data_IF_985863285978
#
_entry.id   IF_985863285978
#
_cell.length_a   1.000
_cell.length_b   1.000
_cell.length_c   1.000
_cell.angle_alpha   90.00
_cell.angle_beta   90.00
_cell.angle_gamma   90.00
#
_symmetry.space_group_name_H-M   'P 1'
#
loop_
_entity.id
_entity.type
_entity.pdbx_description
1 polymer ?
#
# COMPACT_ATOMS: atom_id res chain seq x y z
N UNK A 1 -17.84 -20.31 41.32
CA UNK A 1 -17.02 -19.89 39.71
C UNK A 1 -17.38 -20.26 38.53
N UNK A 2 -17.84 -19.54 37.41
CA UNK A 2 -17.96 -20.33 36.20
C UNK A 2 -16.90 -20.97 35.81
N UNK A 3 -17.23 -21.83 34.64
CA UNK A 3 -15.82 -22.61 34.08
C UNK A 3 -15.35 -22.32 33.14
N UNK A 4 -15.51 -21.12 32.62
CA UNK A 4 -15.03 -20.24 31.42
C UNK A 4 -14.26 -19.28 32.21
N UNK A 5 -14.48 -18.94 33.32
CA UNK A 5 -13.20 -17.71 34.90
C UNK A 5 -11.90 -19.00 34.71
N UNK A 6 -12.35 -19.75 35.02
CA UNK A 6 -11.35 -20.90 35.45
C UNK A 6 -10.07 -21.60 34.31
N UNK A 7 -10.83 -21.89 32.85
CA UNK A 7 -10.10 -21.57 31.64
C UNK A 7 -9.56 -20.57 31.39
N UNK A 8 -10.15 -19.44 31.79
CA UNK A 8 -9.57 -17.95 31.04
C UNK A 8 -8.26 -18.07 32.33
N UNK A 9 -8.15 -17.96 33.42
CA UNK A 9 -7.06 -17.74 34.65
C UNK A 9 -5.95 -18.84 34.52
N UNK A 10 -6.13 -20.12 33.21
CA UNK A 10 -5.47 -21.55 33.26
C UNK A 10 -4.65 -21.09 32.14
N UNK A 11 -4.84 -20.32 31.11
CA UNK A 11 -4.48 -19.26 29.78
C UNK A 11 -3.45 -17.87 30.05
N UNK A 12 -3.79 -17.37 30.68
CA UNK A 12 -3.06 -15.87 31.20
C UNK A 12 -2.06 -16.10 31.09
N UNK A 13 -1.38 -16.62 32.16
CA UNK A 13 0.00 -16.74 32.56
C UNK A 13 1.14 -17.72 31.04
N UNK A 14 0.08 -18.54 30.73
CA UNK A 14 0.99 -18.71 29.56
C UNK A 14 0.71 -17.75 27.73
N UNK A 15 -0.17 -16.96 28.02
CA UNK A 15 0.23 -16.10 26.84
C UNK A 15 1.03 -15.32 27.40
N UNK A 16 1.20 -14.62 28.35
CA UNK A 16 2.03 -14.27 29.47
C UNK A 16 3.85 -14.19 29.07
N UNK A 17 3.88 -15.09 29.65
CA UNK A 17 5.30 -15.91 29.31
C UNK A 17 5.39 -15.99 27.58
N UNK A 18 4.41 -16.29 26.76
CA UNK A 18 4.50 -16.57 25.62
C UNK A 18 4.82 -14.94 24.62
N UNK A 19 4.25 -14.38 25.53
CA UNK A 19 4.39 -12.73 24.92
C UNK A 19 5.86 -11.81 25.32
N UNK A 20 6.29 -12.30 26.54
CA UNK A 20 7.30 -11.50 26.93
C UNK A 20 8.66 -12.33 26.46
N UNK A 21 8.03 -13.50 26.11
CA UNK A 21 9.43 -14.31 25.63
C UNK A 21 9.97 -14.08 23.83
N UNK A 22 8.46 -13.83 23.15
CA UNK A 22 8.64 -13.11 21.92
C UNK A 22 9.07 -11.90 21.18
N UNK A 23 8.60 -11.09 22.35
CA UNK A 23 8.76 -9.34 22.88
C UNK A 23 10.71 -9.17 23.04
N UNK A 24 11.18 -10.06 24.03
CA UNK A 24 12.96 -10.59 23.94
C UNK A 24 13.56 -10.82 22.60
N UNK A 25 12.67 -11.73 22.35
CA UNK A 25 13.11 -12.51 20.91
C UNK A 25 13.35 -11.80 19.49
N UNK A 26 12.39 -10.74 19.62
CA UNK A 26 12.56 -9.26 18.99
C UNK A 26 13.36 -8.79 19.08
N UNK A 27 13.74 -8.38 20.14
CA UNK A 27 14.74 -7.25 20.37
C UNK A 27 16.27 -7.74 20.63
N UNK A 28 16.14 -8.76 20.68
CA UNK A 28 18.11 -9.51 20.92
C UNK A 28 18.61 -9.95 19.34
N UNK A 29 17.15 -10.46 18.78
CA UNK A 29 18.09 -11.36 17.39
C UNK A 29 18.09 -10.22 16.52
N UNK A 30 18.93 -9.81 15.15
CA UNK A 30 18.75 -9.54 14.27
C UNK A 30 17.29 -9.73 13.11
N UNK A 31 16.64 -8.98 12.77
CA UNK A 31 15.65 -9.82 12.45
C UNK A 31 15.89 -10.65 11.08
N UNK A 32 16.59 -10.91 10.53
CA UNK A 32 17.18 -12.31 9.62
C UNK A 32 17.28 -13.90 10.65
N UNK A 33 17.04 -13.76 12.02
CA UNK A 33 16.93 -15.41 12.65
C UNK A 33 15.54 -15.13 13.76
N UNK A 34 14.64 -14.20 13.20
CA UNK A 34 13.29 -14.31 14.03
C UNK A 34 12.56 -15.10 13.20
N UNK A 35 12.65 -14.63 11.82
CA UNK A 35 12.02 -15.61 10.68
C UNK A 35 12.12 -16.97 10.54
N UNK A 36 13.46 -17.28 10.48
CA UNK A 36 13.75 -18.49 10.30
C UNK A 36 13.21 -19.48 11.59
N UNK A 37 13.43 -18.97 12.81
CA UNK A 37 12.97 -19.87 13.99
C UNK A 37 11.57 -19.99 14.18
N UNK A 38 11.18 -18.32 14.01
CA UNK A 38 9.30 -18.41 13.71
C UNK A 38 8.60 -19.75 12.93
N UNK A 39 9.13 -19.76 11.73
CA UNK A 39 9.18 -20.61 10.89
C UNK A 39 9.47 -21.69 10.79
N UNK A 40 10.17 -22.27 11.96
CA UNK A 40 10.97 -23.72 12.12
C UNK A 40 10.04 -24.02 13.37
N UNK A 41 9.43 -23.00 14.47
CA UNK A 41 8.33 -23.36 15.30
C UNK A 41 7.16 -23.61 14.62
N UNK A 42 6.76 -23.19 13.70
CA UNK A 42 5.75 -23.02 12.84
C UNK A 42 5.58 -24.30 11.82
N UNK A 43 6.58 -24.98 11.19
CA UNK A 43 6.95 -25.79 10.55
C UNK A 43 6.66 -27.14 11.43
N UNK A 44 7.12 -27.54 12.59
CA UNK A 44 7.77 -28.56 13.25
C UNK A 44 6.24 -28.53 13.69
N UNK A 45 5.13 -27.63 13.97
CA UNK A 45 4.13 -27.80 15.02
C UNK A 45 2.65 -28.31 14.18
N UNK A 46 3.06 -27.16 13.22
CA UNK A 46 1.75 -27.08 12.31
C UNK A 46 1.72 -26.39 11.21
N UNK A 47 1.63 -27.11 10.00
CA UNK A 47 1.54 -26.25 8.58
C UNK A 47 0.56 -25.75 8.37
N UNK A 48 -0.80 -26.21 8.88
CA UNK A 48 -1.73 -25.36 8.49
C UNK A 48 -2.09 -23.73 9.16
N UNK A 49 -1.12 -23.01 10.30
CA UNK A 49 -1.08 -22.19 10.51
C UNK A 49 -0.19 -21.30 9.46
N UNK A 50 1.06 -21.95 8.75
CA UNK A 50 1.91 -21.00 7.69
C UNK A 50 0.87 -21.19 7.10
N UNK A 51 0.20 -21.86 6.56
CA UNK A 51 -0.70 -22.16 5.09
C UNK A 51 -2.00 -20.96 4.93
N UNK A 52 -2.26 -20.88 6.10
CA UNK A 52 -3.12 -19.60 6.95
C UNK A 52 -2.97 -18.58 6.89
N UNK A 53 -1.48 -18.20 7.36
CA UNK A 53 -1.07 -17.24 7.48
C UNK A 53 -0.82 -16.80 6.29
N UNK A 54 0.05 -17.29 5.22
CA UNK A 54 0.65 -17.05 3.75
C UNK A 54 -0.77 -16.86 2.85
N UNK A 55 -1.98 -17.57 3.19
CA UNK A 55 -3.19 -17.49 2.74
C UNK A 55 -3.66 -15.99 2.97
N UNK A 56 -3.82 -15.71 4.24
CA UNK A 56 -4.11 -14.21 4.25
C UNK A 56 -3.15 -12.93 3.98
N UNK A 57 -1.85 -13.42 3.92
CA UNK A 57 -1.17 -12.04 3.25
C UNK A 57 -1.12 -12.23 1.93
N UNK A 58 -1.71 -13.18 1.05
CA UNK A 58 -1.83 -13.68 -0.33
C UNK A 58 -3.27 -12.62 -0.47
N UNK A 59 -4.63 -13.24 -0.01
CA UNK A 59 -5.90 -12.67 0.44
C UNK A 59 -5.58 -11.34 0.20
N UNK A 60 -4.84 -10.39 0.88
CA UNK A 60 -4.59 -9.43 2.03
C UNK A 60 -4.19 -8.33 0.47
N UNK A 61 -2.77 -8.86 -0.07
CA UNK A 61 -2.39 -8.57 -1.12
C UNK A 61 -2.79 -8.53 -2.67
N UNK A 62 -4.05 -9.38 -2.34
CA UNK A 62 -4.96 -9.38 -4.03
C UNK A 62 -5.73 -8.43 -3.76
N UNK A 63 -6.29 -7.93 -2.53
CA UNK A 63 -7.62 -6.85 -2.39
C UNK A 63 -7.24 -5.38 -2.86
N UNK A 64 -5.83 -5.60 -2.77
CA UNK A 64 -5.04 -4.30 -3.01
C UNK A 64 -5.54 -3.13 -2.35
N UNK A 65 -4.97 -2.67 -0.55
CA UNK A 65 -5.67 -2.12 0.09
C UNK A 65 -5.31 -1.11 -0.26
N UNK A 66 -3.74 -0.23 -1.03
CA UNK A 66 -3.75 0.95 -1.82
C UNK A 66 -5.23 1.41 -2.71
N UNK A 67 -5.18 1.20 -3.55
CA UNK A 67 -6.36 1.11 -4.71
C UNK A 67 -7.54 1.39 -4.22
N UNK A 68 -7.96 -0.22 -2.84
CA UNK A 68 -9.22 0.83 -2.87
C UNK A 68 -9.25 2.45 -1.58
N UNK A 69 -8.48 2.13 -1.13
CA UNK A 69 -8.31 3.60 -0.38
C UNK A 69 -8.53 4.88 -1.17
N UNK A 70 -7.43 4.53 -2.36
CA UNK A 70 -8.10 5.79 -3.50
C UNK A 70 -9.03 5.98 -4.18
N UNK A 71 -9.36 4.57 -4.32
CA UNK A 71 -11.04 4.81 -5.28
C UNK A 71 -11.61 4.85 -4.31
N UNK A 72 -12.08 4.69 -2.93
CA UNK A 72 -12.78 5.61 -1.99
C UNK A 72 -13.00 6.68 -1.61
N UNK A 73 -11.51 7.42 -1.45
CA UNK A 73 -11.78 8.69 -1.48
C UNK A 73 -12.15 9.40 -2.57
N UNK A 74 -11.46 9.11 -3.74
CA UNK A 74 -12.05 9.30 -5.24
C UNK A 74 -13.71 9.90 -5.29
N UNK A 75 -14.54 8.61 -4.90
CA UNK A 75 -15.95 8.58 -4.50
C UNK A 75 -16.61 9.53 -3.64
N UNK A 76 -15.89 9.75 -2.49
CA UNK A 76 -15.91 10.67 -1.73
C UNK A 76 -15.50 12.15 -2.11
N UNK A 77 -14.75 12.74 -2.69
CA UNK A 77 -14.40 13.99 -3.92
C UNK A 77 -15.63 13.79 -4.65
N UNK A 78 -15.57 13.16 -5.24
CA UNK A 78 -17.43 13.27 -6.16
C UNK A 78 -18.91 13.72 -5.46
N UNK A 79 -18.34 13.32 -4.19
CA UNK A 79 -19.44 13.92 -3.17
C UNK A 79 -19.51 15.11 -2.74
N UNK A 80 -18.54 16.05 -3.12
CA UNK A 80 -18.20 17.45 -3.07
C UNK A 80 -17.23 17.50 -1.89
N UNK A 81 -16.61 16.26 -1.18
CA UNK A 81 -15.85 16.55 0.13
C UNK A 81 -14.07 17.10 -0.26
N UNK A 82 -13.56 17.76 0.08
CA UNK A 82 -11.87 18.46 -0.91
C UNK A 82 -11.12 16.70 -0.37
N UNK A 83 -10.77 16.92 -1.74
CA UNK A 83 -9.55 15.42 -2.62
C UNK A 83 -8.27 16.16 -1.56
N UNK A 84 -7.65 15.82 -0.70
CA UNK A 84 -6.47 16.00 0.03
C UNK A 84 -5.00 15.48 -0.85
N UNK A 85 -5.02 17.13 -1.74
CA UNK A 85 -4.01 17.05 -3.05
C UNK A 85 -2.54 16.39 -2.58
N UNK A 86 -1.86 16.98 -1.20
CA UNK A 86 -0.89 16.45 -0.67
C UNK A 86 -0.09 14.62 -0.37
N UNK A 87 -1.91 13.92 0.06
CA UNK A 87 -1.87 12.90 0.32
C UNK A 87 -1.71 11.63 -1.00
N UNK A 88 -2.15 13.06 -2.13
CA UNK A 88 -1.87 12.56 -3.42
C UNK A 88 -0.69 12.78 -4.05
N UNK A 89 0.00 13.35 -3.89
CA UNK A 89 1.23 13.91 -4.66
C UNK A 89 2.17 12.56 -4.56
N UNK A 90 1.94 11.52 -3.86
CA UNK A 90 3.08 10.31 -3.91
C UNK A 90 2.42 9.10 -4.01
N UNK A 91 1.28 8.74 -4.63
CA UNK A 91 0.67 7.96 -4.37
C UNK A 91 1.52 6.27 -4.75
N UNK A 92 0.97 5.54 -3.96
CA UNK A 92 1.84 3.97 -4.21
C UNK A 92 1.19 3.63 -5.96
N UNK A 93 2.64 2.84 -6.14
CA UNK A 93 2.34 2.51 -7.63
C UNK A 93 0.62 1.39 -8.03
N UNK A 94 0.31 1.12 -7.25
CA UNK A 94 -0.69 0.60 -7.23
C UNK A 94 -2.14 1.74 -7.15
N UNK A 95 -1.94 2.93 -6.73
CA UNK A 95 -2.70 3.77 -6.92
C UNK A 95 -2.91 4.76 -8.02
N UNK A 96 -1.86 4.23 -9.19
CA UNK A 96 -1.71 5.39 -10.56
C UNK A 96 -3.05 4.77 -11.35
N UNK A 97 -2.73 3.33 -11.42
CA UNK A 97 -3.94 2.87 -12.08
C UNK A 97 -5.26 3.90 -12.14
N UNK A 98 -6.19 3.60 -10.80
CA UNK A 98 -7.55 4.09 -10.33
C UNK A 98 -7.60 5.99 -10.41
N UNK A 99 -5.94 6.51 -10.05
CA UNK A 99 -5.96 7.88 -10.56
C UNK A 99 -6.02 8.47 -11.91
N UNK A 100 -5.13 7.32 -12.91
CA UNK A 100 -5.54 7.74 -14.37
C UNK A 100 -7.18 7.84 -14.88
N UNK A 101 -7.34 6.73 -14.15
CA UNK A 101 -8.86 6.51 -14.49
C UNK A 101 -9.99 7.85 -14.19
N UNK A 102 -9.51 8.42 -13.05
CA UNK A 102 -10.54 9.37 -12.38
C UNK A 102 -9.90 10.53 -12.95
N UNK A 103 -8.67 11.10 -13.70
CA UNK A 103 -8.23 12.51 -14.14
C UNK A 103 -9.54 13.25 -14.83
N UNK A 104 -10.37 12.55 -15.65
CA UNK A 104 -11.31 13.06 -16.12
C UNK A 104 -12.46 13.94 -15.11
N UNK A 105 -12.76 13.31 -14.08
CA UNK A 105 -13.58 14.03 -13.38
C UNK A 105 -12.92 14.73 -12.00
N UNK A 106 -11.61 15.25 -12.25
CA UNK A 106 -11.01 16.17 -11.26
C UNK A 106 -11.41 17.38 -12.09
N UNK A 107 -11.41 18.82 -10.99
CA UNK A 107 -11.36 19.97 -11.53
C UNK A 107 -10.19 20.10 -12.81
N UNK A 108 -10.87 21.04 -13.48
CA UNK A 108 -9.83 21.52 -15.20
C UNK A 108 -8.62 21.90 -14.80
N UNK A 109 -8.29 22.40 -13.70
CA UNK A 109 -7.42 23.15 -13.37
C UNK A 109 -5.99 22.00 -12.55
N UNK A 110 -6.56 20.76 -11.97
CA UNK A 110 -5.58 20.34 -11.41
C UNK A 110 -5.64 18.64 -12.30
N UNK A 111 -6.54 18.88 -13.42
CA UNK A 111 -6.03 17.70 -14.72
C UNK A 111 -4.33 17.86 -14.96
N UNK A 112 -4.19 18.30 -15.35
CA UNK A 112 -2.96 18.97 -16.11
C UNK A 112 -1.59 18.56 -15.60
N UNK A 113 -1.46 19.60 -13.86
CA UNK A 113 -0.26 18.86 -13.13
C UNK A 113 -0.23 17.72 -12.67
N UNK A 114 -1.47 16.99 -12.09
CA UNK A 114 -1.81 15.68 -11.77
C UNK A 114 -1.13 14.69 -13.09
N UNK A 115 -1.44 15.04 -14.11
CA UNK A 115 -1.08 14.17 -15.21
C UNK A 115 0.41 13.88 -15.51
N UNK A 116 0.55 15.38 -15.48
CA UNK A 116 2.35 15.50 -15.74
C UNK A 116 3.18 15.12 -14.34
N UNK A 117 3.01 15.05 -13.06
CA UNK A 117 3.76 14.40 -12.16
C UNK A 117 3.50 12.92 -12.18
N UNK A 118 2.50 12.31 -12.65
CA UNK A 118 2.48 11.04 -12.88
C UNK A 118 3.02 10.67 -13.29
N UNK A 119 3.59 11.31 -14.92
CA UNK A 119 4.01 11.02 -16.08
C UNK A 119 5.49 10.80 -15.78
N UNK A 120 6.42 11.81 -15.14
CA UNK A 120 7.68 12.15 -14.02
C UNK A 120 7.83 11.27 -13.58
N UNK A 121 6.98 10.75 -12.58
CA UNK A 121 7.33 10.01 -11.36
C UNK A 121 7.27 8.45 -11.84
N UNK A 122 6.25 8.17 -13.30
CA UNK A 122 6.36 6.37 -13.37
C UNK A 122 6.98 6.35 -14.74
N UNK A 123 7.79 7.51 -15.50
CA UNK A 123 9.07 7.05 -16.47
C UNK A 123 9.90 7.10 -16.38
N UNK A 124 10.24 7.01 -15.09
CA UNK A 124 12.05 7.06 -14.50
C UNK A 124 12.84 5.90 -14.90
N UNK A 125 14.00 5.94 -15.66
CA UNK A 125 14.77 5.12 -16.34
C UNK A 125 14.94 3.80 -14.69
N UNK A 126 14.74 2.29 -15.19
CA UNK A 126 15.32 1.56 -14.40
C UNK A 126 15.49 0.03 -14.97
N UNK A 127 16.62 -0.04 -14.27
CA UNK A 127 17.07 -1.86 -14.90
C UNK A 127 16.14 -3.16 -14.98
N UNK A 128 15.65 -3.32 -16.50
CA UNK A 128 15.18 -4.27 -16.64
C UNK A 128 15.47 -5.36 -15.84
N UNK A 129 15.76 -5.63 -14.80
CA UNK A 129 16.10 -6.74 -14.26
C UNK A 129 15.01 -6.93 -13.19
N UNK A 130 15.03 -8.37 -13.76
CA UNK A 130 13.63 -9.76 -13.26
C UNK A 130 14.22 -9.29 -11.39
N UNK A 131 14.95 -9.03 -10.73
CA UNK A 131 15.99 -8.62 -9.48
C UNK A 131 14.92 -7.49 -8.87
N UNK A 132 14.70 -6.49 -9.95
CA UNK A 132 14.33 -5.10 -9.87
C UNK A 132 13.01 -5.47 -10.27
N UNK A 133 12.00 -6.35 -10.51
CA UNK A 133 11.17 -6.07 -11.71
C UNK A 133 9.46 -5.99 -10.20
N UNK A 134 8.67 -5.13 -10.50
CA UNK A 134 7.62 -4.97 -9.69
C UNK A 134 6.51 -4.69 -10.51
N UNK A 135 5.50 -5.53 -10.16
CA UNK A 135 4.10 -5.93 -10.99
C UNK A 135 3.60 -4.52 -10.99
N UNK A 136 3.32 -3.95 -9.43
CA UNK A 136 2.26 -2.57 -9.55
C UNK A 136 3.10 -1.73 -9.94
N UNK A 137 4.44 -1.49 -10.44
CA UNK A 137 4.98 -0.25 -11.03
C UNK A 137 4.69 -0.37 -12.42
N UNK A 138 4.94 -1.53 -13.01
CA UNK A 138 4.55 -2.29 -14.84
C UNK A 138 3.55 -1.51 -15.22
N UNK A 139 2.37 -2.11 -14.19
CA UNK A 139 0.89 -1.41 -14.64
C UNK A 139 1.10 -0.05 -14.88
N UNK A 140 1.39 0.88 -13.21
CA UNK A 140 1.37 2.34 -13.30
C UNK A 140 2.37 2.87 -15.17
N UNK A 141 2.67 1.89 -14.98
CA UNK A 141 3.86 2.70 -16.58
C UNK A 141 3.00 2.80 -17.10
N UNK A 142 2.12 1.33 -18.07
CA UNK A 142 0.65 1.02 -19.02
C UNK A 142 -0.46 2.21 -18.28
N UNK A 143 -0.58 2.75 -17.64
CA UNK A 143 -1.61 3.29 -17.02
C UNK A 143 -1.39 4.82 -17.48
N UNK A 144 -0.26 5.25 -17.54
CA UNK A 144 -0.09 6.00 -17.98
C UNK A 144 0.70 6.84 -19.53
N UNK A 145 1.11 5.68 -19.90
CA UNK A 145 1.45 6.18 -21.24
C UNK A 145 0.40 5.91 -22.06
N UNK A 146 -0.99 5.05 -21.74
CA UNK A 146 -2.25 5.60 -22.25
C UNK A 146 -2.73 7.45 -21.80
N UNK A 147 -1.60 8.25 -21.29
CA UNK A 147 -2.32 9.68 -20.92
C UNK A 147 -1.60 10.19 -22.43
N UNK A 148 -2.47 10.38 -23.35
CA UNK A 148 -2.28 12.15 -24.31
C UNK A 148 -1.58 13.12 -23.79
N UNK A 149 -0.38 13.12 -24.57
CA UNK A 149 -0.02 14.76 -24.23
C UNK A 149 -0.92 16.26 -24.17
N UNK A 150 -1.51 16.10 -24.18
CA UNK A 150 -2.90 16.84 -24.51
C UNK A 150 -3.16 17.83 -23.10
N UNK A 151 -2.56 18.06 -22.02
CA UNK A 151 -2.94 18.74 -21.34
C UNK A 151 -1.64 20.31 -21.72
N UNK A 152 -2.07 21.17 -22.26
CA UNK A 152 -1.02 22.53 -22.74
C UNK A 152 -0.48 23.15 -21.47
N UNK A 153 0.85 23.24 -20.96
CA UNK A 153 1.65 23.32 -20.33
C UNK A 153 0.89 25.22 -20.32
N UNK A 154 0.10 25.69 -19.39
CA UNK A 154 -0.19 26.69 -19.04
C UNK A 154 0.85 27.39 -18.70
N UNK A 155 1.30 28.26 -19.82
CA UNK A 155 1.97 29.52 -19.15
C UNK A 155 1.65 29.77 -17.84
N UNK A 156 2.85 29.79 -17.07
CA UNK A 156 3.22 30.46 -16.77
C UNK A 156 3.07 32.18 -16.99
N UNK A 157 2.54 32.95 -16.47
CA UNK A 157 1.76 34.53 -16.94
C UNK A 157 1.03 35.05 -16.19
N UNK A 158 0.68 35.67 -14.91
CA UNK A 158 -0.02 37.05 -14.08
C UNK A 158 0.14 36.92 -12.72
N UNK A 159 1.72 37.31 -12.80
CA UNK A 159 1.94 38.11 -11.61
C UNK A 159 2.91 38.78 -12.04
N UNK A 160 3.53 40.03 -12.28
CA UNK A 160 3.18 40.98 -11.33
C UNK A 160 3.20 42.43 -12.32
N UNK A 161 2.12 43.16 -13.30
CA UNK A 161 2.20 44.60 -13.67
C UNK A 161 0.71 45.22 -12.96
N UNK A 162 1.60 46.02 -12.19
CA UNK A 162 1.17 47.04 -11.03
C UNK A 162 1.40 47.99 -9.87
#
# INVERSE_FOLDING_TARGET
>A
MDERTRLGLGIAPAAAVLGVTGDGLLRLLPWGLNVPLLAAFFARRHSDALTTGFLAVALLNARNPDSLIVRTNLGRADAGRRLDAPYLAAPSADAVPPLTAALPTLPEGDRGPVAAALKVRCTGPYPADWRTYNLPRDRAREAVGGLRAEFPARARGSQEGG
#
